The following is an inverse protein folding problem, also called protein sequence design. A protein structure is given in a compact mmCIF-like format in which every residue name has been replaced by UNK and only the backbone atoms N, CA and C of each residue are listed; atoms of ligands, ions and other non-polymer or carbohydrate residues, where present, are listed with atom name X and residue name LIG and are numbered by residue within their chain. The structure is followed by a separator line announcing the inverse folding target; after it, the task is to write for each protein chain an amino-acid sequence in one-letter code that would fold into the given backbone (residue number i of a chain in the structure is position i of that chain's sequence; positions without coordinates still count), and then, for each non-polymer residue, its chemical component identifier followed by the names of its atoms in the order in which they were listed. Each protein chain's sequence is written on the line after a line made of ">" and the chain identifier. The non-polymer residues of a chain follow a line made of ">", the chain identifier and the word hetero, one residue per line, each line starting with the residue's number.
data_IF_384843091699
#
_entry.id   IF_384843091699
#
_cell.length_a   1.000
_cell.length_b   1.000
_cell.length_c   1.000
_cell.angle_alpha   90.00
_cell.angle_beta   90.00
_cell.angle_gamma   90.00
#
_symmetry.space_group_name_H-M   'P 1'
#
loop_
_entity.id
_entity.type
_entity.pdbx_description
1 polymer ?
#
# COMPACT_ATOMS: atom_id res chain seq x y z
N UNK A 1 -8.19 5.28 -37.15
CA UNK A 1 -8.94 4.21 -37.29
C UNK A 1 -8.39 3.69 -38.58
N UNK A 2 -9.03 4.13 -39.66
CA UNK A 2 -8.85 3.86 -41.11
C UNK A 2 -7.08 3.19 -41.91
N UNK A 3 -6.46 4.52 -41.26
CA UNK A 3 -4.65 4.10 -40.80
C UNK A 3 -4.15 2.98 -40.68
N UNK A 4 -4.66 2.72 -39.46
CA UNK A 4 -4.38 1.71 -38.48
C UNK A 4 -4.92 0.81 -38.72
N UNK A 5 -5.81 0.52 -39.49
CA UNK A 5 -6.78 -1.10 -40.02
C UNK A 5 -6.17 -1.14 -41.63
N UNK A 6 -5.45 -0.05 -42.49
CA UNK A 6 -5.08 -0.54 -43.44
C UNK A 6 -3.30 -0.81 -42.92
N UNK A 7 -3.01 -0.69 -42.28
CA UNK A 7 -1.77 -1.16 -41.49
C UNK A 7 -1.70 -2.37 -41.13
N UNK A 8 -3.16 -2.64 -40.60
CA UNK A 8 -3.35 -3.94 -40.27
C UNK A 8 -3.73 -4.97 -40.62
N UNK A 9 -4.54 -4.50 -41.98
CA UNK A 9 -4.75 -5.53 -42.66
C UNK A 9 -3.71 -6.42 -43.43
N UNK A 10 -2.35 -5.36 -43.99
CA UNK A 10 -1.14 -6.04 -44.33
C UNK A 10 -0.70 -6.41 -43.27
N UNK A 11 -0.97 -6.57 -42.13
CA UNK A 11 -0.62 -7.67 -40.96
C UNK A 11 -1.27 -9.18 -41.32
N UNK A 12 -2.40 -9.36 -41.85
CA UNK A 12 -3.00 -10.48 -41.58
C UNK A 12 -2.75 -11.04 -43.52
N UNK A 13 -2.49 -10.43 -44.08
CA UNK A 13 -2.66 -10.56 -45.94
C UNK A 13 -1.09 -11.27 -46.31
N UNK A 14 -0.31 -10.86 -45.42
CA UNK A 14 1.58 -10.76 -45.99
C UNK A 14 2.08 -11.55 -44.77
N UNK A 15 2.93 -12.97 -45.24
CA UNK A 15 3.46 -13.55 -44.57
C UNK A 15 4.48 -12.93 -43.84
N UNK A 16 4.76 -11.45 -44.25
CA UNK A 16 6.13 -10.74 -43.30
C UNK A 16 5.35 -10.27 -42.10
N UNK A 17 5.91 -10.43 -41.15
CA UNK A 17 6.42 -10.13 -39.75
C UNK A 17 6.44 -8.69 -39.52
N UNK A 18 5.89 -8.24 -39.66
CA UNK A 18 6.46 -6.02 -38.97
C UNK A 18 6.96 -6.57 -37.95
N UNK A 19 7.94 -5.90 -37.74
CA UNK A 19 9.33 -5.83 -36.61
C UNK A 19 8.11 -5.65 -35.35
N UNK A 20 8.92 -6.05 -34.09
CA UNK A 20 8.16 -5.44 -33.08
C UNK A 20 7.92 -4.69 -32.78
N UNK A 21 8.80 -3.60 -33.27
CA UNK A 21 8.68 -2.26 -33.32
C UNK A 21 7.67 -1.68 -33.72
N UNK A 22 7.32 -1.77 -35.49
CA UNK A 22 6.53 -1.10 -35.85
C UNK A 22 5.17 -1.33 -35.36
N UNK A 23 4.66 -2.59 -34.84
CA UNK A 23 3.94 -2.96 -33.86
C UNK A 23 3.39 -1.66 -32.58
N UNK A 24 3.95 -1.60 -31.86
CA UNK A 24 3.95 -0.46 -31.08
C UNK A 24 3.59 0.93 -31.70
N UNK A 25 4.70 1.03 -32.79
CA UNK A 25 4.51 2.45 -33.41
C UNK A 25 2.92 3.04 -33.68
N UNK A 26 2.76 1.78 -34.33
CA UNK A 26 1.14 1.91 -34.94
C UNK A 26 0.03 2.15 -34.03
N UNK A 27 -0.05 1.43 -32.69
CA UNK A 27 -0.88 1.81 -31.60
C UNK A 27 -0.69 3.20 -30.98
N UNK A 28 0.64 3.50 -30.76
CA UNK A 28 0.87 4.42 -30.08
C UNK A 28 0.54 5.92 -31.09
N UNK A 29 0.60 6.07 -32.54
CA UNK A 29 0.31 6.77 -33.58
C UNK A 29 -1.30 7.21 -33.36
N UNK A 30 -2.00 5.91 -33.19
CA UNK A 30 -3.40 6.00 -33.12
C UNK A 30 -4.05 6.95 -32.04
N UNK A 31 -3.55 6.66 -30.70
CA UNK A 31 -3.76 6.79 -29.28
C UNK A 31 -3.72 8.49 -29.06
N UNK A 32 -2.19 8.82 -29.56
CA UNK A 32 -1.82 10.38 -29.85
C UNK A 32 -2.47 11.18 -30.28
N UNK A 33 -3.15 10.57 -31.83
CA UNK A 33 -3.76 11.16 -32.70
C UNK A 33 -5.18 11.54 -32.00
N UNK A 34 -5.79 10.37 -31.48
CA UNK A 34 -7.05 10.60 -30.51
C UNK A 34 -6.53 11.47 -29.52
N UNK A 35 -5.69 11.44 -28.56
CA UNK A 35 -5.42 12.61 -27.78
C UNK A 35 -5.78 13.71 -28.13
N UNK A 36 -4.91 14.13 -29.28
CA UNK A 36 -5.11 15.47 -29.76
C UNK A 36 -6.19 16.34 -30.52
N UNK A 37 -7.11 14.77 -31.05
CA UNK A 37 -8.22 15.35 -31.45
C UNK A 37 -9.04 15.86 -30.44
N UNK A 38 -9.07 15.11 -28.72
CA UNK A 38 -9.84 15.54 -27.53
C UNK A 38 -9.26 16.48 -27.41
N UNK A 39 -8.39 16.62 -27.19
CA UNK A 39 -7.15 18.32 -26.90
C UNK A 39 -7.76 19.07 -27.27
N UNK A 40 -7.35 19.02 -28.78
CA UNK A 40 -8.79 19.95 -29.75
C UNK A 40 -9.87 20.78 -29.03
N UNK A 41 -10.65 19.82 -29.08
CA UNK A 41 -11.88 19.81 -28.78
C UNK A 41 -12.44 20.07 -27.16
N UNK A 42 -11.47 20.20 -26.56
CA UNK A 42 -11.30 20.43 -24.98
C UNK A 42 -10.94 22.10 -24.77
N UNK A 43 -10.60 22.50 -25.89
CA UNK A 43 -9.94 23.92 -25.55
C UNK A 43 -10.89 25.33 -24.81
N UNK A 44 -11.73 24.77 -24.95
CA UNK A 44 -12.89 26.19 -23.84
C UNK A 44 -12.86 25.51 -22.15
N UNK A 45 -11.83 24.56 -21.70
CA UNK A 45 -11.69 24.26 -20.96
C UNK A 45 -10.65 23.81 -19.37
N UNK A 46 -10.63 24.21 -18.63
CA UNK A 46 -9.45 24.16 -18.35
C UNK A 46 -8.28 23.39 -18.65
N UNK A 47 -7.22 24.50 -18.37
CA UNK A 47 -5.55 23.58 -19.08
C UNK A 47 -5.01 22.04 -18.79
N UNK A 48 -5.97 21.32 -18.16
CA UNK A 48 -4.62 20.39 -18.23
C UNK A 48 -3.64 20.09 -19.30
N UNK A 49 -2.32 18.99 -19.00
CA UNK A 49 -1.62 19.17 -20.36
C UNK A 49 -2.03 17.96 -21.05
N UNK A 50 -2.37 18.20 -22.50
CA UNK A 50 -2.38 17.24 -23.28
C UNK A 50 -1.56 15.90 -23.26
N UNK A 51 -2.18 14.98 -23.29
CA UNK A 51 -1.24 13.56 -22.89
C UNK A 51 -0.70 13.23 -24.20
N UNK A 52 0.09 12.47 -24.34
CA UNK A 52 0.97 11.94 -25.06
C UNK A 52 1.82 10.12 -25.00
N UNK A 53 1.12 9.90 -25.73
CA UNK A 53 1.44 8.28 -25.36
C UNK A 53 2.89 7.88 -25.73
N UNK A 54 3.39 7.37 -25.54
CA UNK A 54 5.51 7.14 -25.87
C UNK A 54 5.50 5.29 -25.70
N UNK A 55 6.62 5.35 -26.06
CA UNK A 55 6.44 3.76 -26.33
C UNK A 55 8.07 3.27 -25.53
N UNK A 56 7.68 2.08 -24.57
CA UNK A 56 8.43 1.89 -23.51
C UNK A 56 8.48 0.62 -23.32
N UNK A 57 8.06 -0.18 -24.12
CA UNK A 57 8.71 -1.59 -24.71
C UNK A 57 9.80 -1.96 -24.96
N UNK A 58 10.78 -1.19 -24.45
CA UNK A 58 12.39 -1.65 -24.72
C UNK A 58 13.30 -1.19 -22.91
N UNK A 59 12.18 -0.89 -22.20
CA UNK A 59 12.86 -1.00 -20.86
C UNK A 59 12.13 -0.67 -19.52
N UNK A 60 11.97 -1.20 -18.82
CA UNK A 60 11.23 -1.14 -17.45
C UNK A 60 11.05 0.25 -16.90
N UNK A 61 9.76 0.66 -16.28
CA UNK A 61 9.54 1.89 -15.52
C UNK A 61 10.04 1.79 -14.35
N UNK A 62 10.74 3.39 -14.03
CA UNK A 62 11.86 3.03 -13.00
C UNK A 62 10.88 4.03 -11.60
N UNK A 63 11.53 3.87 -10.51
CA UNK A 63 11.50 4.16 -8.95
C UNK A 63 9.90 4.08 -8.67
N UNK A 64 9.61 2.27 -9.33
CA UNK A 64 8.49 2.19 -8.00
C UNK A 64 8.65 1.89 -6.81
N UNK A 65 8.05 2.23 -5.76
CA UNK A 65 8.08 1.84 -4.48
C UNK A 65 8.50 0.48 -4.06
N UNK A 66 8.48 -0.62 -4.40
CA UNK A 66 8.89 -1.97 -4.49
C UNK A 66 10.07 -2.12 -5.21
N UNK A 67 10.81 -1.36 -6.23
CA UNK A 67 11.70 -1.10 -7.08
C UNK A 67 11.54 -2.70 -8.11
N UNK A 68 9.95 -2.80 -8.25
CA UNK A 68 9.32 -3.81 -9.55
C UNK A 68 10.17 -3.25 -10.68
N UNK A 69 10.58 -4.65 -11.60
CA UNK A 69 11.13 -4.45 -13.04
C UNK A 69 10.05 -4.30 -14.19
N UNK A 70 9.02 -4.18 -13.50
CA UNK A 70 8.11 -3.99 -14.98
C UNK A 70 8.05 -3.13 -16.02
N UNK A 71 7.83 -3.69 -17.13
CA UNK A 71 7.65 -3.15 -18.46
C UNK A 71 6.20 -2.99 -19.01
N UNK A 72 5.60 -2.10 -19.15
CA UNK A 72 4.36 -1.83 -20.11
C UNK A 72 5.08 -1.45 -21.47
N UNK A 73 4.38 -1.80 -22.32
CA UNK A 73 4.26 -1.93 -23.95
C UNK A 73 4.90 0.01 -24.37
N UNK A 74 3.63 0.34 -23.66
CA UNK A 74 3.66 1.59 -24.00
C UNK A 74 2.93 2.49 -22.80
N UNK A 75 2.99 3.73 -22.60
CA UNK A 75 2.29 4.58 -21.31
C UNK A 75 1.59 5.85 -21.88
N UNK A 76 0.97 6.61 -21.13
CA UNK A 76 0.17 7.96 -21.41
C UNK A 76 0.95 8.83 -20.48
N UNK A 77 1.80 9.82 -20.56
CA UNK A 77 2.07 11.27 -20.09
C UNK A 77 1.98 12.35 -20.29
N UNK A 78 2.14 13.04 -19.37
CA UNK A 78 2.14 14.88 -19.90
C UNK A 78 2.84 14.95 -21.44
N UNK A 79 2.52 15.70 -21.98
CA UNK A 79 2.98 15.85 -23.19
C UNK A 79 4.28 17.18 -23.07
N UNK A 80 4.21 18.03 -22.26
CA UNK A 80 5.11 19.11 -21.62
C UNK A 80 5.99 18.31 -21.18
N UNK A 81 6.16 16.95 -20.18
CA UNK A 81 7.01 16.41 -19.76
C UNK A 81 7.75 15.76 -20.80
N UNK A 82 7.56 15.01 -22.32
CA UNK A 82 8.03 14.71 -23.03
C UNK A 82 9.68 14.83 -23.68
N UNK A 83 9.53 16.41 -24.03
CA UNK A 83 11.19 16.61 -24.00
C UNK A 83 12.19 16.33 -22.95
N UNK A 84 11.68 16.46 -21.69
CA UNK A 84 13.26 15.94 -20.97
C UNK A 84 13.09 14.72 -20.52
N UNK A 85 12.48 13.61 -21.33
CA UNK A 85 12.58 11.98 -21.26
C UNK A 85 13.76 11.23 -21.50
N UNK A 86 14.44 10.45 -21.19
CA UNK A 86 15.58 10.20 -21.26
C UNK A 86 14.99 9.13 -22.74
N UNK A 87 15.47 8.59 -23.72
CA UNK A 87 16.12 8.11 -25.02
C UNK A 87 16.80 7.17 -24.92
N UNK A 88 16.94 5.98 -25.48
CA UNK A 88 18.32 5.17 -26.03
C UNK A 88 18.75 5.58 -27.29
N UNK A 89 19.79 5.20 -27.51
CA UNK A 89 20.37 5.36 -29.37
C UNK A 89 19.50 4.90 -30.17
N UNK A 90 18.38 3.74 -29.77
CA UNK A 90 17.47 3.51 -30.88
C UNK A 90 16.23 4.26 -30.45
N UNK A 91 16.22 5.18 -29.69
CA UNK A 91 15.12 6.45 -29.83
C UNK A 91 13.72 6.04 -28.73
N UNK A 92 13.99 4.74 -28.27
CA UNK A 92 12.87 4.33 -27.12
C UNK A 92 13.04 4.91 -25.88
N UNK A 93 11.64 5.40 -25.76
CA UNK A 93 12.03 5.93 -24.37
C UNK A 93 12.80 4.85 -23.28
N UNK A 94 13.51 5.50 -22.35
CA UNK A 94 14.23 4.62 -21.28
C UNK A 94 13.82 5.15 -19.95
N UNK A 95 14.16 4.70 -18.62
CA UNK A 95 14.05 5.12 -17.44
C UNK A 95 12.95 6.18 -17.11
N UNK A 96 11.81 5.90 -17.49
CA UNK A 96 10.26 6.80 -17.28
C UNK A 96 9.92 6.49 -15.74
N UNK A 97 9.90 7.47 -15.24
CA UNK A 97 9.54 7.07 -13.63
C UNK A 97 7.71 6.87 -13.66
N UNK A 98 7.47 5.76 -12.46
CA UNK A 98 6.26 5.27 -12.84
C UNK A 98 4.99 6.56 -12.32
N UNK A 99 5.62 7.79 -11.47
CA UNK A 99 4.90 8.77 -10.84
C UNK A 99 4.61 9.85 -11.95
N UNK A 100 5.30 9.64 -13.05
CA UNK A 100 4.30 10.51 -14.40
C UNK A 100 3.79 9.94 -15.39
N UNK A 101 3.26 9.02 -15.15
CA UNK A 101 2.66 7.81 -15.95
C UNK A 101 1.07 8.24 -15.93
N UNK A 102 0.11 8.17 -16.57
CA UNK A 102 -1.29 8.72 -16.55
C UNK A 102 -2.33 7.21 -16.97
N UNK A 103 -1.65 6.44 -17.65
CA UNK A 103 -2.51 5.15 -18.26
C UNK A 103 -0.76 4.57 -18.49
N UNK A 104 -1.24 2.76 -18.23
CA UNK A 104 -0.49 2.41 -18.98
C UNK A 104 -0.82 1.22 -20.14
N UNK A 105 -0.28 0.36 -21.01
CA UNK A 105 -0.74 -0.42 -21.78
C UNK A 105 0.21 -1.57 -22.09
N UNK A 106 -0.31 -2.65 -23.06
CA UNK A 106 0.35 -3.89 -23.63
C UNK A 106 -0.26 -4.41 -24.73
N UNK A 107 0.48 -3.85 -25.61
CA UNK A 107 0.35 -4.53 -27.20
C UNK A 107 1.10 -6.12 -27.09
N UNK A 108 -0.21 -7.16 -27.29
CA UNK A 108 0.05 -8.26 -27.74
C UNK A 108 0.37 -8.58 -29.31
N UNK A 109 1.58 -9.61 -29.55
CA UNK A 109 1.76 -9.46 -30.93
C UNK A 109 1.43 -11.02 -31.45
N UNK A 110 0.37 -11.40 -30.80
CA UNK A 110 -0.36 -13.09 -31.10
C UNK A 110 -2.13 -13.36 -30.78
N UNK A 111 -2.48 -13.67 -31.52
CA UNK A 111 -4.19 -13.80 -31.47
C UNK A 111 -4.26 -15.01 -30.35
N UNK A 112 -3.39 -15.95 -30.15
CA UNK A 112 -3.58 -16.94 -28.92
C UNK A 112 -3.15 -16.30 -27.56
N UNK A 113 -3.22 -14.67 -27.06
CA UNK A 113 -2.24 -14.73 -25.80
C UNK A 113 -3.83 -14.15 -24.74
N UNK A 114 -4.45 -14.93 -24.99
CA UNK A 114 -6.03 -14.81 -24.37
C UNK A 114 -5.69 -14.69 -22.94
N UNK A 115 -4.28 -15.49 -22.36
CA UNK A 115 -4.52 -15.26 -20.90
C UNK A 115 -3.64 -14.37 -20.24
N UNK A 116 -3.44 -12.75 -21.10
CA UNK A 116 -2.27 -11.96 -20.57
C UNK A 116 -3.28 -10.60 -20.69
N UNK A 117 -4.54 -10.74 -20.61
CA UNK A 117 -5.25 -9.40 -20.16
C UNK A 117 -5.14 -8.92 -18.79
N UNK A 118 -4.73 -9.85 -17.41
CA UNK A 118 -4.23 -9.89 -16.55
C UNK A 118 -2.53 -8.82 -16.06
N UNK A 119 -1.98 -8.77 -17.51
CA UNK A 119 -0.78 -8.06 -17.16
C UNK A 119 -1.05 -6.63 -17.37
N UNK A 120 -2.31 -6.24 -18.19
CA UNK A 120 -2.63 -4.69 -18.46
C UNK A 120 -3.02 -4.13 -16.95
N UNK A 121 -3.63 -5.22 -16.41
CA UNK A 121 -4.67 -5.08 -15.01
C UNK A 121 -3.45 -4.79 -13.97
N UNK A 122 -2.34 -5.85 -14.49
CA UNK A 122 -1.11 -5.77 -12.84
C UNK A 122 -0.15 -4.38 -12.97
N UNK A 123 -0.19 -4.13 -14.14
CA UNK A 123 0.44 -2.73 -14.81
C UNK A 123 -0.18 -1.47 -14.37
N UNK A 124 -1.29 -1.53 -14.37
CA UNK A 124 -2.49 -0.88 -13.96
C UNK A 124 -2.70 -0.65 -12.07
N UNK A 125 -2.31 -1.86 -11.64
CA UNK A 125 -2.10 -2.20 -10.08
C UNK A 125 -1.11 -1.12 -9.41
N UNK A 126 0.17 -1.57 -10.29
CA UNK A 126 1.49 -0.87 -9.68
C UNK A 126 1.54 0.60 -10.09
N UNK A 127 0.86 1.25 -10.82
CA UNK A 127 0.58 2.36 -11.10
C UNK A 127 -0.24 2.98 -9.48
N UNK A 128 -1.46 2.66 -9.44
CA UNK A 128 -2.18 2.53 -8.42
C UNK A 128 -1.29 3.31 -7.20
N UNK A 129 -0.58 1.97 -7.00
CA UNK A 129 0.57 2.24 -5.63
C UNK A 129 1.90 3.21 -5.90
N UNK A 130 1.81 2.88 -7.16
CA UNK A 130 3.05 4.63 -7.26
C UNK A 130 2.65 5.63 -7.80
N UNK A 131 1.00 5.61 -7.41
CA UNK A 131 0.35 7.14 -7.76
C UNK A 131 -0.31 7.26 -6.77
N UNK A 132 -0.13 7.64 -5.30
CA UNK A 132 -1.02 8.08 -4.51
C UNK A 132 -1.64 8.98 -4.39
N UNK A 133 -1.79 10.26 -5.50
CA UNK A 133 -2.75 11.30 -5.39
C UNK A 133 -3.91 10.80 -6.57
N UNK A 134 -3.45 9.34 -7.27
CA UNK A 134 -4.42 8.80 -8.28
C UNK A 134 -4.62 7.28 -7.99
N UNK A 135 -4.99 7.10 -6.83
CA UNK A 135 -5.74 5.40 -6.29
C UNK A 135 -6.29 4.50 -7.64
N UNK A 136 -7.07 5.04 -8.89
CA UNK A 136 -7.30 4.84 -10.02
C UNK A 136 -6.55 4.75 -11.08
N UNK A 137 -6.86 3.83 -12.03
CA UNK A 137 -5.90 3.63 -13.26
C UNK A 137 -6.94 3.30 -14.57
N UNK A 138 -6.47 3.95 -15.55
CA UNK A 138 -7.45 2.91 -16.70
C UNK A 138 -6.26 2.37 -17.52
N UNK A 139 -6.54 1.45 -18.03
CA UNK A 139 -5.13 0.70 -18.61
C UNK A 139 -5.46 0.09 -20.54
N UNK A 140 -5.00 -0.03 -21.12
CA UNK A 140 -5.18 -0.47 -22.30
C UNK A 140 -4.24 -1.96 -22.88
N UNK A 141 -4.90 -3.53 -23.30
CA UNK A 141 -4.45 -4.52 -23.79
C UNK A 141 -4.86 -4.75 -25.02
N UNK A 142 -4.02 -4.36 -26.23
CA UNK A 142 -4.35 -4.60 -27.27
C UNK A 142 -3.87 -5.83 -27.92
N UNK A 143 -3.90 -6.44 -29.12
CA UNK A 143 -3.53 -7.69 -29.78
C UNK A 143 -4.56 -7.68 -31.29
N UNK A 144 -3.66 -8.59 -31.94
CA UNK A 144 -4.54 -8.47 -33.20
C UNK A 144 -5.89 -8.60 -33.39
N UNK A 145 -6.83 -9.33 -32.71
CA UNK A 145 -7.77 -10.05 -32.53
C UNK A 145 -8.74 -8.49 -32.19
N UNK A 146 -8.17 -8.08 -31.33
CA UNK A 146 -9.05 -6.80 -30.62
C UNK A 146 -8.56 -5.99 -29.31
N UNK A 147 -8.66 -5.22 -29.03
CA UNK A 147 -8.80 -4.84 -27.50
C UNK A 147 -9.60 -4.68 -26.07
N UNK A 148 -9.07 -4.74 -25.20
CA UNK A 148 -9.89 -4.04 -23.80
C UNK A 148 -9.04 -3.23 -23.43
N UNK A 149 -10.50 -2.21 -22.47
CA UNK A 149 -10.02 -1.23 -21.68
C UNK A 149 -10.35 -1.96 -20.10
N UNK A 150 -9.32 -2.11 -19.32
CA UNK A 150 -9.49 -2.12 -18.45
C UNK A 150 -8.88 -0.42 -17.39
N UNK A 151 -9.56 -0.91 -16.21
CA UNK A 151 -10.03 -0.11 -14.80
C UNK A 151 -9.76 -0.44 -13.85
N UNK A 152 -8.59 -0.24 -12.83
CA UNK A 152 -7.67 -0.52 -11.41
C UNK A 152 -8.10 0.51 -10.50
N UNK A 153 -8.57 0.11 -9.34
CA UNK A 153 -8.41 0.84 -7.99
C UNK A 153 -8.62 0.03 -6.79
N UNK A 154 -8.67 0.57 -5.82
CA UNK A 154 -8.66 -0.92 -4.51
C UNK A 154 -9.83 -1.41 -4.29
N UNK A 155 -11.17 -1.02 -5.13
CA UNK A 155 -11.71 -2.31 -5.04
C UNK A 155 -11.59 -3.44 -5.99
N UNK A 156 -10.71 -3.40 -6.66
CA UNK A 156 -10.17 -4.35 -7.43
C UNK A 156 -9.95 -4.25 -9.11
N UNK A 157 -9.75 -4.88 -10.15
CA UNK A 157 -9.31 -4.95 -11.51
C UNK A 157 -10.55 -5.54 -12.54
N UNK A 158 -11.08 -4.18 -13.21
CA UNK A 158 -12.22 -4.62 -14.01
C UNK A 158 -12.27 -4.75 -15.17
N UNK A 159 -11.91 -5.48 -16.22
CA UNK A 159 -11.58 -5.73 -17.77
C UNK A 159 -12.70 -5.90 -18.96
N UNK A 160 -13.25 -5.03 -20.13
CA UNK A 160 -13.92 -5.07 -20.78
C UNK A 160 -14.10 -6.88 -21.16
N UNK A 161 -15.08 -7.16 -22.01
CA UNK A 161 -14.68 -7.98 -23.25
C UNK A 161 -13.80 -7.67 -24.27
N UNK A 162 -13.36 -8.54 -25.30
CA UNK A 162 -12.23 -7.95 -26.25
C UNK A 162 -13.08 -7.27 -27.36
N UNK A 163 -12.87 -6.36 -27.68
CA UNK A 163 -13.80 -5.46 -28.66
C UNK A 163 -12.76 -5.26 -30.15
N UNK A 164 -13.65 -5.78 -31.04
CA UNK A 164 -13.11 -6.26 -32.13
C UNK A 164 -12.71 -4.79 -32.97
N UNK A 165 -11.47 -5.07 -34.39
CA UNK A 165 -10.95 -3.60 -34.36
C UNK A 165 -12.35 -3.25 -35.76
N UNK A 166 -13.27 -2.53 -35.04
CA UNK A 166 -14.10 -2.05 -36.41
C UNK A 166 -13.71 -0.07 -36.24
N UNK A 167 -13.41 -0.40 -37.59
CA UNK A 167 -12.99 1.24 -37.68
C UNK A 167 -14.25 2.07 -37.62
N UNK A 168 -15.50 1.33 -38.18
CA UNK A 168 -16.49 2.49 -38.44
C UNK A 168 -17.02 3.24 -36.57
N UNK A 169 -16.63 2.02 -35.34
CA UNK A 169 -17.15 1.90 -34.32
C UNK A 169 -15.97 2.75 -33.44
N UNK A 170 -15.13 3.05 -34.21
CA UNK A 170 -13.65 3.68 -33.61
C UNK A 170 -14.32 4.54 -32.10
N UNK A 171 -15.26 5.02 -31.08
CA UNK A 171 -15.80 5.43 -30.06
C UNK A 171 -14.93 4.99 -29.17
N UNK A 172 -15.05 3.99 -28.92
CA UNK A 172 -14.48 3.60 -27.45
C UNK A 172 -13.20 3.38 -27.43
N UNK A 173 -12.08 3.61 -28.16
CA UNK A 173 -11.12 4.46 -28.11
C UNK A 173 -11.37 5.47 -27.77
N UNK A 174 -11.87 6.13 -28.61
CA UNK A 174 -11.94 8.01 -28.39
C UNK A 174 -12.25 8.17 -26.89
N UNK A 175 -13.35 7.69 -26.76
CA UNK A 175 -14.06 7.51 -25.59
C UNK A 175 -12.74 7.38 -24.04
N UNK A 176 -11.51 6.08 -24.43
CA UNK A 176 -10.70 6.07 -23.34
C UNK A 176 -9.94 6.82 -22.96
N UNK A 177 -9.40 7.42 -24.40
CA UNK A 177 -8.78 8.49 -24.06
C UNK A 177 -9.57 9.82 -23.64
N UNK A 178 -10.56 10.21 -23.68
CA UNK A 178 -11.43 10.99 -23.50
C UNK A 178 -11.25 11.17 -21.94
N UNK A 179 -11.57 9.95 -21.23
CA UNK A 179 -11.86 9.30 -19.48
C UNK A 179 -10.04 9.71 -18.96
N UNK A 180 -9.57 9.49 -19.81
CA UNK A 180 -8.06 10.23 -19.07
C UNK A 180 -8.17 11.42 -18.40
N UNK A 181 -8.67 12.19 -19.54
CA UNK A 181 -8.55 13.93 -19.51
C UNK A 181 -9.86 14.15 -18.33
N UNK A 182 -11.15 13.05 -18.21
CA UNK A 182 -12.26 13.82 -17.87
C UNK A 182 -12.92 12.44 -17.45
N UNK A 183 -12.27 11.85 -16.37
CA UNK A 183 -12.90 9.98 -16.14
C UNK A 183 -14.62 10.50 -15.77
N UNK A 184 -15.57 9.22 -15.84
CA UNK A 184 -16.35 9.15 -15.21
C UNK A 184 -16.79 9.47 -13.54
N UNK A 185 -17.32 9.65 -13.08
CA UNK A 185 -17.75 10.30 -11.81
C UNK A 185 -16.87 8.92 -10.88
N UNK A 186 -17.85 7.69 -11.31
CA UNK A 186 -17.16 6.39 -10.95
C UNK A 186 -15.57 6.31 -10.42
N UNK A 187 -15.09 7.01 -11.80
CA UNK A 187 -13.66 6.76 -12.03
C UNK A 187 -12.98 8.14 -12.05
N UNK A 188 -13.18 9.40 -11.47
CA UNK A 188 -12.97 10.39 -10.72
C UNK A 188 -11.80 10.57 -9.40
N UNK A 189 -11.37 9.38 -9.51
CA UNK A 189 -10.84 9.38 -8.59
C UNK A 189 -9.28 9.72 -7.89
N UNK A 190 -9.11 11.01 -7.48
CA UNK A 190 -7.99 11.82 -7.11
C UNK A 190 -8.30 12.36 -5.72
N UNK A 191 -6.89 11.68 -5.18
CA UNK A 191 -6.93 12.51 -3.74
C UNK A 191 -6.11 14.07 -3.77
N UNK A 192 -7.25 14.71 -3.37
CA UNK A 192 -6.52 16.31 -3.75
C UNK A 192 -5.77 16.55 -1.95
N UNK A 193 -5.42 15.94 -1.38
CA UNK A 193 -4.58 16.40 -0.32
C UNK A 193 -3.14 15.36 -0.49
N UNK A 194 -2.93 14.67 -1.58
CA UNK A 194 -1.79 14.23 -2.01
C UNK A 194 -1.31 15.30 -2.80
N UNK A 195 -0.03 15.54 -2.97
CA UNK A 195 0.52 16.59 -4.39
C UNK A 195 2.10 15.99 -4.52
N UNK A 196 2.52 15.21 -5.79
CA UNK A 196 3.50 15.39 -6.07
C UNK A 196 4.49 16.65 -5.78
N UNK A 197 5.57 16.58 -4.64
CA UNK A 197 6.67 17.91 -4.53
C UNK A 197 7.32 18.29 -5.90
N UNK A 198 7.70 18.01 -7.10
CA UNK A 198 8.65 18.62 -8.24
C UNK A 198 7.48 16.96 -9.01
N UNK A 199 6.72 18.05 -9.85
CA UNK A 199 6.51 17.37 -11.33
C UNK A 199 7.28 16.94 -11.97
N UNK A 200 8.74 17.61 -12.11
CA UNK A 200 9.59 17.41 -13.24
C UNK A 200 10.41 16.36 -13.00
N UNK A 201 10.91 16.13 -11.61
CA UNK A 201 11.91 15.64 -11.29
C UNK A 201 11.55 13.52 -11.59
N UNK A 202 12.85 13.46 -12.57
CA UNK A 202 13.13 11.86 -12.62
C UNK A 202 13.23 11.14 -11.64
N UNK A 203 13.79 11.73 -10.40
CA UNK A 203 14.08 10.79 -9.71
C UNK A 203 12.98 9.88 -9.16
N UNK A 204 13.08 9.56 -7.64
CA UNK A 204 12.18 8.72 -6.85
C UNK A 204 11.08 9.74 -6.36
N UNK A 205 10.08 10.14 -6.20
CA UNK A 205 9.19 10.62 -6.37
C UNK A 205 8.84 11.28 -4.67
N UNK A 206 8.62 12.18 -4.21
CA UNK A 206 8.53 12.86 -2.92
C UNK A 206 7.19 13.53 -2.86
N UNK A 207 6.28 13.32 -1.84
CA UNK A 207 5.30 13.84 -1.57
C UNK A 207 4.99 14.64 -0.61
N UNK A 208 3.77 15.67 -1.06
CA UNK A 208 3.12 16.56 0.68
C UNK A 208 1.78 15.80 0.29
N UNK A 209 1.82 15.83 1.80
CA UNK A 209 0.71 15.40 2.07
C UNK A 209 -0.54 16.22 3.34
N UNK A 210 -1.80 16.50 2.99
CA UNK A 210 -2.57 16.96 3.96
C UNK A 210 -3.31 15.79 4.58
N UNK A 211 -3.45 16.56 6.04
CA UNK A 211 -4.19 16.38 7.31
C UNK A 211 -5.03 17.10 7.84
N UNK A 212 -5.99 17.59 7.80
CA UNK A 212 -7.12 18.19 8.62
C UNK A 212 -6.53 19.90 8.21
N UNK A 213 -6.05 19.89 8.83
CA UNK A 213 -5.28 22.19 8.78
C UNK A 213 -3.74 21.86 8.52
N UNK A 214 -3.60 20.56 8.72
CA UNK A 214 -1.87 20.81 8.54
C UNK A 214 -1.51 19.90 7.11
N UNK A 215 -0.16 20.40 6.91
CA UNK A 215 0.42 20.29 5.65
C UNK A 215 2.16 19.21 5.73
N UNK A 216 1.74 18.28 5.50
CA UNK A 216 3.23 17.75 5.49
C UNK A 216 4.04 17.62 4.52
N UNK A 217 5.06 18.12 4.33
CA UNK A 217 6.00 18.21 2.74
C UNK A 217 7.15 17.29 2.53
N UNK A 218 7.49 17.14 1.50
CA UNK A 218 8.82 16.15 1.37
C UNK A 218 8.74 15.12 1.87
N UNK A 219 7.68 14.09 1.79
CA UNK A 219 7.53 12.85 1.95
C UNK A 219 8.22 11.70 1.39
N UNK A 220 9.10 11.45 2.10
CA UNK A 220 9.65 9.81 1.06
C UNK A 220 8.30 8.79 1.48
N UNK A 221 7.92 7.88 0.20
CA UNK A 221 7.41 6.47 0.87
C UNK A 221 8.29 5.18 1.00
N UNK A 222 8.04 4.76 2.21
CA UNK A 222 8.64 4.02 2.93
C UNK A 222 8.32 2.36 2.77
N UNK A 223 6.97 2.31 3.06
CA UNK A 223 6.47 1.32 1.93
C UNK A 223 4.94 1.62 1.17
N UNK A 224 4.75 0.08 0.18
CA UNK A 224 3.61 0.07 -0.44
C UNK A 224 2.90 -1.39 -0.32
N UNK A 225 1.70 -0.97 0.61
CA UNK A 225 0.99 -2.79 0.11
C UNK A 225 0.73 -3.52 -1.14
N UNK A 226 -0.10 -4.18 -1.35
CA UNK A 226 -0.79 -4.71 -2.65
C UNK A 226 -1.55 -3.45 -2.92
N UNK A 227 -1.63 -3.61 -4.30
CA UNK A 227 -2.58 -2.72 -5.06
C UNK A 227 -4.21 -2.61 -5.49
N UNK A 228 -4.10 -3.90 -4.63
CA UNK A 228 -6.05 -3.99 -4.78
C UNK A 228 -6.39 -3.90 -3.03
N UNK A 229 -7.72 -3.99 -2.88
CA UNK A 229 -7.85 -3.93 -1.14
C UNK A 229 -7.56 -3.05 -0.37
N UNK A 230 -6.38 -2.72 0.55
CA UNK A 230 -6.08 -2.06 1.02
C UNK A 230 -5.20 -0.98 0.68
N UNK A 231 -4.50 -0.78 -0.21
CA UNK A 231 -3.44 -0.31 -0.83
C UNK A 231 -2.67 0.84 0.14
N UNK A 232 -2.18 -0.20 1.50
CA UNK A 232 -1.52 0.80 2.38
C UNK A 232 -0.19 1.20 2.08
N UNK A 233 -0.10 2.48 2.18
CA UNK A 233 0.88 2.93 2.24
C UNK A 233 1.31 4.11 2.81
N UNK A 234 2.91 3.89 3.37
CA UNK A 234 3.82 4.40 4.66
C UNK A 234 4.41 5.08 3.93
N UNK A 235 4.42 6.69 4.66
CA UNK A 235 5.28 8.47 4.01
C UNK A 235 6.31 8.15 5.43
N UNK A 236 7.45 8.68 5.30
CA UNK A 236 8.08 8.75 6.08
C UNK A 236 8.07 11.09 5.98
N UNK A 237 8.68 11.75 7.05
CA UNK A 237 8.00 12.68 7.08
C UNK A 237 9.63 13.65 8.09
N UNK A 238 10.64 14.08 7.87
CA UNK A 238 11.50 14.68 8.93
C UNK A 238 11.79 15.96 8.64
N UNK A 239 11.21 16.42 10.06
CA UNK A 239 11.47 18.11 9.83
C UNK A 239 12.15 18.69 11.11
N UNK A 240 12.19 19.66 11.75
CA UNK A 240 12.47 20.15 12.80
C UNK A 240 11.84 19.81 14.11
N UNK A 241 10.66 19.66 13.27
CA UNK A 241 9.52 18.98 14.82
C UNK A 241 9.61 17.26 15.30
N UNK A 242 10.31 16.63 14.41
CA UNK A 242 11.13 15.72 14.17
C UNK A 242 10.62 14.65 13.29
N UNK A 243 10.63 13.27 13.36
CA UNK A 243 9.86 12.35 12.56
C UNK A 243 8.34 12.43 12.62
N UNK A 244 7.78 11.95 11.16
CA UNK A 244 6.31 11.60 11.51
C UNK A 244 5.85 10.93 10.39
N UNK A 245 5.20 9.76 10.83
CA UNK A 245 5.38 8.67 10.02
C UNK A 245 3.33 8.96 9.56
N UNK A 246 2.85 9.22 8.39
CA UNK A 246 1.59 8.99 7.63
C UNK A 246 1.71 7.60 6.60
N UNK A 247 0.68 6.85 7.83
CA UNK A 247 -0.10 5.61 6.71
C UNK A 247 -1.89 5.88 6.37
N UNK A 248 -1.42 5.77 4.84
CA UNK A 248 -2.63 5.87 4.17
C UNK A 248 -3.53 4.74 3.88
N UNK A 249 -4.91 4.33 3.78
CA UNK A 249 -5.21 2.98 3.53
C UNK A 249 -6.72 3.21 2.88
N UNK A 250 -7.09 2.00 2.22
CA UNK A 250 -8.37 1.86 1.70
C UNK A 250 -9.13 1.06 2.80
N UNK A 251 -10.40 1.81 3.77
CA UNK A 251 -11.14 0.47 4.33
C UNK A 251 -12.13 0.55 3.50
N UNK A 252 -12.78 -0.91 3.95
CA UNK A 252 -14.20 -1.35 3.41
C UNK A 252 -15.16 -0.46 4.32
N UNK A 253 -16.16 0.16 3.73
CA UNK A 253 -17.21 0.43 4.25
C UNK A 253 -18.18 -0.29 5.65
N UNK A 254 -17.97 -1.47 5.66
CA UNK A 254 -18.87 -2.38 6.22
C UNK A 254 -17.68 -3.18 7.34
N UNK A 255 -16.94 -2.59 7.26
CA UNK A 255 -15.92 -3.05 8.51
C UNK A 255 -16.14 -2.64 9.91
N UNK A 256 -15.95 -3.39 10.60
CA UNK A 256 -16.70 -3.32 12.34
C UNK A 256 -15.59 -2.63 13.16
N UNK A 257 -14.20 -2.83 13.08
CA UNK A 257 -13.25 -1.61 13.54
C UNK A 257 -12.25 -1.28 12.90
N UNK A 258 -12.18 0.03 12.63
CA UNK A 258 -11.27 0.86 12.81
C UNK A 258 -10.30 1.27 13.24
N UNK A 259 -9.06 1.31 12.59
CA UNK A 259 -7.83 1.06 13.11
C UNK A 259 -7.58 2.42 14.14
N UNK A 260 -8.24 3.60 13.35
CA UNK A 260 -7.91 5.08 13.90
C UNK A 260 -9.57 4.76 15.52
N UNK A 261 -9.72 4.59 15.16
CA UNK A 261 -11.33 4.20 16.47
C UNK A 261 -10.23 3.44 17.56
N UNK A 262 -9.66 2.29 17.80
CA UNK A 262 -8.79 1.66 18.43
C UNK A 262 -7.70 2.30 18.66
N UNK A 263 -7.09 2.81 18.23
CA UNK A 263 -6.07 3.84 18.69
C UNK A 263 -6.73 5.35 19.56
N UNK A 264 -7.82 5.37 19.57
CA UNK A 264 -8.09 6.58 20.75
C UNK A 264 -8.70 5.90 21.69
N UNK A 265 -8.88 4.21 21.49
CA UNK A 265 -8.98 3.30 22.83
C UNK A 265 -7.52 3.60 23.39
N UNK A 266 -6.83 3.04 23.02
CA UNK A 266 -5.53 3.46 23.17
C UNK A 266 -4.84 4.39 23.92
N UNK A 267 -5.25 5.74 23.78
CA UNK A 267 -4.78 7.01 24.24
C UNK A 267 -3.76 7.32 25.46
N UNK A 268 -2.97 7.42 25.40
CA UNK A 268 -2.12 7.08 26.70
C UNK A 268 -1.26 6.15 27.15
N UNK A 269 -1.95 5.19 26.50
CA UNK A 269 -1.50 3.43 26.83
C UNK A 269 0.47 3.85 26.20
N UNK A 270 1.09 3.00 26.68
CA UNK A 270 2.50 3.22 26.35
C UNK A 270 2.65 1.62 25.32
N UNK A 271 4.02 1.32 24.90
CA UNK A 271 4.49 0.97 24.39
C UNK A 271 3.46 0.21 22.84
N UNK A 272 2.92 0.90 22.37
CA UNK A 272 2.27 1.67 21.22
C UNK A 272 2.53 2.59 20.73
N UNK A 273 2.60 2.96 19.20
CA UNK A 273 2.46 3.51 18.55
C UNK A 273 1.56 4.99 18.62
N UNK A 274 2.43 6.22 18.72
CA UNK A 274 2.03 7.43 19.34
C UNK A 274 0.85 7.57 17.52
N UNK A 275 -0.75 7.82 17.38
CA UNK A 275 -1.40 8.47 16.48
C UNK A 275 -1.33 10.35 16.84
N UNK A 276 -0.98 10.74 16.34
CA UNK A 276 -0.84 12.71 16.68
C UNK A 276 -2.55 12.71 15.77
N UNK A 277 -2.92 12.80 14.86
CA UNK A 277 -4.02 12.65 13.82
C UNK A 277 -4.91 11.77 13.17
N UNK A 278 -5.81 11.61 13.01
CA UNK A 278 -6.18 10.80 11.72
C UNK A 278 -7.73 11.71 11.32
N UNK A 279 -7.73 11.01 9.94
CA UNK A 279 -8.41 12.08 8.91
C UNK A 279 -9.20 11.49 8.13
N UNK A 280 -10.70 11.59 7.38
CA UNK A 280 -10.82 11.16 6.49
C UNK A 280 -10.44 12.10 5.11
N UNK A 281 -9.84 11.42 4.49
CA UNK A 281 -9.83 12.25 3.01
C UNK A 281 -10.73 12.40 2.14
N UNK A 282 -11.59 12.15 1.99
CA UNK A 282 -13.52 12.00 1.55
C UNK A 282 -13.30 11.04 0.14
N UNK A 283 -12.40 10.28 -0.22
CA UNK A 283 -12.09 9.54 -1.60
C UNK A 283 -13.02 8.15 -0.73
N UNK A 284 -13.78 8.16 -2.23
CA UNK A 284 -14.24 6.58 -2.12
C UNK A 284 -14.56 6.52 -3.12
N UNK A 285 -13.87 4.64 -3.34
CA UNK A 285 -13.96 3.79 -4.50
C UNK A 285 -14.43 2.86 -4.48
N UNK A 286 -14.95 1.98 -5.05
CA UNK A 286 -15.44 1.02 -5.55
C UNK A 286 -17.46 0.68 -5.83
N UNK A 287 -17.93 0.05 -5.78
CA UNK A 287 -19.03 0.69 -5.43
C UNK A 287 -20.55 -0.78 -4.23
N UNK A 288 -21.43 -0.24 -3.18
CA UNK A 288 -22.23 -1.54 -2.90
C UNK A 288 -20.95 -2.54 -1.99
N UNK A 289 -21.15 -3.66 -2.11
CA UNK A 289 -20.28 -4.44 -1.20
C UNK A 289 -18.62 -4.39 -1.21
N UNK A 290 -18.35 -3.71 -2.46
CA UNK A 290 -16.77 -3.27 -2.82
C UNK A 290 -16.24 -1.88 -2.11
N UNK A 291 -17.35 -1.14 -1.98
CA UNK A 291 -16.93 0.36 -1.57
C UNK A 291 -15.84 0.16 -0.16
N UNK A 292 -15.64 1.41 -0.44
CA UNK A 292 -13.80 1.16 0.32
C UNK A 292 -13.80 2.90 -0.16
N UNK A 293 -13.16 3.52 1.75
CA UNK A 293 -13.10 4.77 1.83
C UNK A 293 -11.53 4.78 2.31
N UNK A 294 -10.45 6.15 2.07
CA UNK A 294 -9.66 6.54 2.17
C UNK A 294 -9.50 6.81 3.63
N UNK A 295 -8.70 6.17 4.37
CA UNK A 295 -8.67 6.93 5.69
C UNK A 295 -6.71 7.32 5.50
N UNK A 296 -6.37 7.91 6.51
CA UNK A 296 -4.94 8.65 7.16
C UNK A 296 -4.68 8.47 8.21
N UNK A 297 -3.72 8.08 8.62
CA UNK A 297 -3.06 8.06 10.40
C UNK A 297 -1.69 8.71 10.37
N UNK A 298 -1.61 9.64 11.46
CA UNK A 298 -0.48 10.39 11.36
C UNK A 298 0.15 10.09 12.60
N UNK A 299 1.46 9.29 12.73
CA UNK A 299 2.12 8.56 13.83
C UNK A 299 3.38 9.74 13.92
N UNK A 300 3.18 10.20 15.59
CA UNK A 300 5.06 10.81 15.83
C UNK A 300 5.75 9.79 16.51
N UNK A 301 5.36 8.62 16.80
CA UNK A 301 6.56 7.49 17.08
C UNK A 301 6.39 6.44 15.89
N UNK A 302 7.65 5.53 15.83
CA UNK A 302 7.55 4.73 15.15
C UNK A 302 9.23 4.01 15.50
N UNK A 303 9.63 3.06 14.66
CA UNK A 303 11.24 2.26 14.46
C UNK A 303 11.04 1.36 13.61
N UNK A 304 12.15 0.57 13.83
CA UNK A 304 12.18 -0.32 12.73
C UNK A 304 11.49 -2.00 12.89
N UNK A 305 11.53 -2.56 12.30
CA UNK A 305 10.45 -4.10 12.71
C UNK A 305 11.74 -4.77 12.88
N UNK A 306 11.31 -5.59 13.65
CA UNK A 306 12.06 -6.31 14.54
C UNK A 306 12.79 -7.26 14.20
N UNK A 307 12.51 -7.61 12.80
CA UNK A 307 13.96 -8.08 12.01
C UNK A 307 15.22 -7.81 11.33
N UNK A 308 15.06 -6.21 11.87
CA UNK A 308 16.69 -5.45 12.59
C UNK A 308 17.13 -5.48 13.83
N UNK A 309 16.81 -6.31 14.46
CA UNK A 309 17.09 -6.28 15.72
C UNK A 309 18.33 -7.31 15.89
N UNK A 310 19.63 -6.95 16.08
CA UNK A 310 20.87 -7.41 15.98
C UNK A 310 21.40 -7.87 17.27
N UNK A 311 20.78 -8.26 18.09
CA UNK A 311 21.03 -9.10 19.30
C UNK A 311 20.08 -10.20 20.10
N UNK A 312 20.42 -11.03 21.08
CA UNK A 312 19.27 -11.29 21.71
C UNK A 312 19.19 -10.80 22.38
N UNK A 313 20.27 -10.59 23.16
CA UNK A 313 19.35 -9.27 24.65
C UNK A 313 18.29 -8.10 23.84
N UNK A 314 18.43 -7.73 22.95
CA UNK A 314 17.89 -6.80 22.38
C UNK A 314 16.00 -7.42 21.91
N UNK A 315 16.59 -8.60 21.08
CA UNK A 315 15.20 -9.08 21.46
C UNK A 315 14.41 -9.91 22.04
N UNK A 316 14.87 -9.93 23.14
CA UNK A 316 14.18 -10.58 24.42
C UNK A 316 13.75 -9.47 25.24
N UNK A 317 14.26 -8.54 25.07
CA UNK A 317 13.79 -7.34 26.10
C UNK A 317 12.86 -6.31 24.98
N UNK A 318 12.19 -6.98 23.67
CA UNK A 318 11.45 -5.79 22.78
C UNK A 318 10.22 -7.05 23.32
N UNK A 319 10.63 -8.47 23.16
CA UNK A 319 9.13 -9.21 22.99
C UNK A 319 8.93 -8.89 25.02
N UNK A 320 9.52 -9.20 25.92
CA UNK A 320 8.69 -8.49 27.00
C UNK A 320 7.85 -6.97 26.99
N UNK A 321 8.85 -6.17 26.45
CA UNK A 321 8.05 -4.83 26.28
C UNK A 321 6.61 -4.86 25.73
N UNK A 322 6.81 -5.76 24.25
CA UNK A 322 5.42 -5.91 23.41
C UNK A 322 4.10 -6.56 24.38
N UNK A 323 4.84 -7.70 25.00
CA UNK A 323 3.86 -8.23 25.61
C UNK A 323 3.20 -7.80 27.14
N UNK A 324 4.01 -6.58 27.66
CA UNK A 324 3.34 -5.77 28.88
C UNK A 324 2.33 -5.03 28.13
N UNK A 325 2.64 -4.34 27.01
CA UNK A 325 2.22 -3.42 26.37
C UNK A 325 1.32 -4.20 25.80
N UNK A 326 0.51 -5.20 24.93
CA UNK A 326 0.06 -5.88 24.74
C UNK A 326 -1.34 -6.12 25.89
N UNK A 327 -0.85 -6.78 26.85
CA UNK A 327 -1.15 -7.31 27.98
C UNK A 327 -2.15 -6.00 28.96
N UNK A 328 -1.36 -4.62 28.76
CA UNK A 328 -2.11 -3.88 29.46
C UNK A 328 -3.45 -3.37 28.56
N UNK A 329 -3.02 -3.36 26.72
CA UNK A 329 -4.36 -2.85 25.83
C UNK A 329 -5.21 -3.97 25.97
N UNK A 330 -5.16 -4.95 26.10
CA UNK A 330 -6.10 -6.21 26.38
C UNK A 330 -6.66 -5.82 27.82
N UNK A 331 -6.45 -5.79 28.65
CA UNK A 331 -7.11 -5.74 29.92
C UNK A 331 -7.63 -4.60 30.21
N UNK A 332 -6.81 -3.38 30.10
CA UNK A 332 -7.59 -2.32 30.66
C UNK A 332 -8.40 -1.44 29.61
N UNK A 333 -7.47 -1.52 27.91
CA UNK A 333 -8.16 -0.82 27.22
C UNK A 333 -9.11 -1.78 26.40
N UNK A 334 -9.34 -2.95 26.62
CA UNK A 334 -10.11 -3.82 25.62
C UNK A 334 -10.05 -4.62 24.54
N UNK A 335 -8.47 -3.71 23.93
CA UNK A 335 -7.84 -3.21 22.52
C UNK A 335 -7.04 -4.91 22.63
N UNK A 336 -7.47 -5.59 21.21
CA UNK A 336 -6.44 -6.53 20.98
C UNK A 336 -6.11 -6.45 19.53
N UNK A 337 -5.09 -6.96 19.46
CA UNK A 337 -4.04 -6.67 18.09
C UNK A 337 -4.54 -8.16 16.79
N UNK A 338 -4.43 -8.83 17.41
CA UNK A 338 -4.93 -10.13 16.47
C UNK A 338 -4.09 -10.26 15.39
N UNK A 339 -2.82 -9.93 15.00
CA UNK A 339 -1.66 -9.83 13.70
C UNK A 339 -0.70 -9.34 14.47
N UNK A 340 -0.33 -9.95 15.45
CA UNK A 340 0.94 -9.44 15.97
C UNK A 340 1.97 -10.48 15.03
N UNK A 341 2.96 -9.91 14.59
CA UNK A 341 4.28 -10.15 13.78
C UNK A 341 5.89 -9.66 13.83
N UNK A 342 6.82 -10.37 13.44
CA UNK A 342 8.33 -9.49 13.46
C UNK A 342 7.59 -7.89 12.35
N UNK A 343 6.84 -7.64 11.60
CA UNK A 343 6.46 -6.56 10.62
C UNK A 343 5.75 -5.62 11.48
N UNK A 344 5.45 -6.07 12.45
CA UNK A 344 4.51 -4.95 13.44
C UNK A 344 4.72 -4.84 15.25
N UNK A 345 6.03 -5.16 14.98
CA UNK A 345 6.69 -4.81 16.62
C UNK A 345 7.80 -3.89 15.84
N UNK A 346 8.34 -2.64 16.21
CA UNK A 346 8.98 -1.74 15.85
C UNK A 346 9.90 -1.37 17.07
N UNK A 347 11.58 -1.69 16.58
CA UNK A 347 12.73 -1.49 17.66
C UNK A 347 13.66 -0.15 17.35
N UNK A 348 14.19 0.05 18.42
CA UNK A 348 14.34 1.09 18.44
C UNK A 348 13.77 2.55 18.14
N UNK A 349 13.07 2.66 18.97
CA UNK A 349 11.97 3.48 19.08
C UNK A 349 12.03 4.83 18.70
N UNK A 350 11.76 5.78 18.27
CA UNK A 350 11.54 7.36 18.06
C UNK A 350 10.52 8.00 18.54
N UNK A 351 10.49 9.04 18.83
CA UNK A 351 8.82 10.09 18.96
C UNK A 351 8.19 9.25 20.49
N UNK A 352 9.12 8.41 21.41
CA UNK A 352 8.18 8.57 22.46
C UNK A 352 8.43 9.64 23.43
N UNK A 353 7.30 9.98 24.07
CA UNK A 353 7.05 11.01 24.94
C UNK A 353 7.99 10.83 26.01
N UNK A 354 8.87 12.32 26.45
CA UNK A 354 9.80 11.87 27.51
C UNK A 354 9.67 11.83 28.56
N UNK A 355 8.02 12.18 29.11
CA UNK A 355 8.21 11.53 30.29
C UNK A 355 7.18 10.06 30.52
N UNK A 356 7.60 9.16 30.89
CA UNK A 356 7.96 7.69 31.34
C UNK A 356 6.33 7.66 31.32
N UNK A 357 5.82 6.45 30.89
CA UNK A 357 4.09 6.41 31.21
C UNK A 357 4.07 5.42 32.60
N UNK A 358 3.10 5.84 33.13
CA UNK A 358 2.45 5.27 34.52
C UNK A 358 2.11 3.67 34.34
N UNK A 359 1.86 3.21 33.67
CA UNK A 359 1.97 1.49 33.44
C UNK A 359 1.66 1.49 31.49
N UNK A 360 2.20 0.49 31.52
CA UNK A 360 2.82 -1.02 31.77
C UNK A 360 4.23 -0.72 32.53
N UNK A 361 5.04 -1.36 32.94
CA UNK A 361 6.24 -1.27 33.62
C UNK A 361 6.90 -2.15 32.47
N UNK A 362 8.31 -1.68 31.80
CA UNK A 362 8.80 -1.93 30.87
C UNK A 362 10.28 -2.41 31.64
N UNK A 363 11.42 -3.37 30.41
CA UNK A 363 12.23 -4.62 30.65
C UNK A 363 13.13 -3.70 31.58
N UNK A 364 13.65 -2.17 30.70
CA UNK A 364 14.44 -1.28 31.52
C UNK A 364 14.44 -0.97 32.63
N UNK A 365 12.95 -0.78 33.25
CA UNK A 365 12.39 -0.04 34.44
C UNK A 365 13.26 -1.50 35.56
N UNK A 366 12.43 -2.48 35.27
CA UNK A 366 13.25 -3.85 35.86
C UNK A 366 14.44 -3.87 36.01
N UNK A 367 15.55 -3.88 35.01
CA UNK A 367 16.85 -3.95 34.56
C UNK A 367 17.38 -2.87 35.68
N UNK A 368 16.55 -1.57 35.75
CA UNK A 368 17.20 -0.57 36.75
C UNK A 368 17.06 -0.59 38.00
N UNK A 369 18.50 -0.97 38.37
CA UNK A 369 18.20 -1.24 40.43
C UNK A 369 17.86 0.27 40.79
N UNK A 370 18.11 1.16 40.62
CA UNK A 370 17.46 2.34 40.89
C UNK A 370 15.92 2.94 40.99
N UNK A 371 15.20 1.66 40.10
CA UNK A 371 13.52 2.19 40.33
C UNK A 371 13.27 3.44 39.22
N UNK A 372 14.39 4.07 38.45
CA UNK A 372 14.11 4.78 37.18
C UNK A 372 12.98 4.44 36.20
N UNK A 373 11.80 4.82 35.97
CA UNK A 373 10.96 4.17 34.89
C UNK A 373 11.81 4.72 33.33
N UNK A 374 11.62 3.57 32.81
CA UNK A 374 11.97 3.92 31.46
C UNK A 374 11.01 3.60 29.93
N UNK A 375 11.62 3.79 29.28
CA UNK A 375 10.49 3.74 27.90
C UNK A 375 10.56 2.63 27.88
N UNK A 376 9.74 2.07 26.53
CA UNK A 376 9.72 1.33 26.20
C UNK A 376 10.41 0.84 25.21
N UNK A 377 11.47 -0.32 25.25
CA UNK A 377 12.33 -0.75 24.01
C UNK A 377 11.93 -1.07 22.34
N UNK A 378 10.30 -1.44 22.75
CA UNK A 378 9.65 -1.49 21.37
C UNK A 378 8.04 -0.90 21.53
N UNK A 379 7.46 -0.96 20.29
CA UNK A 379 6.26 -0.19 20.42
C UNK A 379 5.32 -1.59 19.13
N UNK A 380 4.37 -1.52 19.64
CA UNK A 380 2.84 -2.50 18.67
C UNK A 380 2.62 -1.19 17.95
N UNK A 381 2.80 -1.88 16.39
CA UNK A 381 1.88 -1.15 15.28
C UNK A 381 1.14 -1.80 14.58
N UNK A 382 0.03 -0.85 13.93
CA UNK A 382 -0.56 -1.88 12.73
C UNK A 382 -2.06 -2.88 13.47
N UNK A 383 -2.99 -2.26 14.01
CA UNK A 383 -3.86 -2.10 14.56
C UNK A 383 -5.13 -2.39 13.61
N UNK A 384 -4.99 -2.41 12.29
CA UNK A 384 -5.46 -3.16 10.96
C UNK A 384 -6.44 -4.38 11.56
N UNK A 385 -5.86 -5.40 11.75
CA UNK A 385 -6.54 -6.54 11.86
C UNK A 385 -7.38 -6.38 13.74
N UNK A 386 -6.87 -5.24 14.56
CA UNK A 386 -7.56 -5.23 15.62
C UNK A 386 -8.72 -5.74 15.92
N UNK A 387 -9.50 -5.78 17.11
CA UNK A 387 -10.73 -5.51 17.82
C UNK A 387 -11.03 -5.41 18.82
N UNK A 388 -11.87 -4.72 19.43
CA UNK A 388 -12.19 -4.46 20.71
C UNK A 388 -12.77 -5.70 21.24
N UNK A 389 -12.63 -6.41 22.53
CA UNK A 389 -12.49 -7.45 23.27
C UNK A 389 -13.45 -7.25 24.40
N UNK A 390 -15.08 -8.12 24.31
CA UNK A 390 -15.96 -7.79 25.09
C UNK A 390 -16.72 -6.77 24.81
N UNK A 391 -16.65 -6.00 24.02
CA UNK A 391 -17.82 -4.99 23.73
C UNK A 391 -19.12 -4.68 23.53
N UNK A 392 -19.78 -6.18 23.54
CA UNK A 392 -21.07 -6.93 23.66
C UNK A 392 -22.24 -7.94 23.89
N UNK A 393 -23.27 -7.59 24.79
CA UNK A 393 -24.31 -8.55 25.42
C UNK A 393 -24.81 -9.18 24.89
N UNK A 394 -24.74 -10.22 23.85
CA UNK A 394 -25.20 -11.14 23.60
C UNK A 394 -24.58 -12.25 23.38
N UNK A 395 -24.65 -13.47 24.08
CA UNK A 395 -23.82 -14.38 24.40
C UNK A 395 -23.72 -15.47 23.19
N UNK A 396 -24.02 -15.49 22.36
CA UNK A 396 -24.27 -16.53 21.49
C UNK A 396 -24.33 -16.02 20.02
N UNK A 397 -23.61 -15.10 19.85
CA UNK A 397 -23.56 -14.43 17.87
C UNK A 397 -22.06 -14.16 18.36
N UNK A 398 -21.45 -14.56 17.80
CA UNK A 398 -19.92 -14.61 17.47
C UNK A 398 -20.04 -14.15 16.09
N UNK A 399 -20.10 -12.42 16.09
CA UNK A 399 -19.58 -11.84 14.39
C UNK A 399 -18.81 -12.62 13.53
N UNK A 400 -19.16 -12.99 12.47
CA UNK A 400 -18.03 -13.16 11.38
C UNK A 400 -16.58 -12.89 11.32
N UNK A 401 -16.66 -11.36 11.06
CA UNK A 401 -15.28 -11.12 11.43
C UNK A 401 -14.25 -11.57 12.79
N UNK A 402 -15.00 -11.78 14.07
CA UNK A 402 -13.66 -12.50 14.78
C UNK A 402 -13.46 -14.04 14.53
N UNK A 403 -14.21 -14.61 13.91
CA UNK A 403 -13.95 -16.28 13.12
C UNK A 403 -13.07 -15.97 12.41
N UNK A 404 -12.98 -14.77 10.89
CA UNK A 404 -12.26 -14.80 9.97
C UNK A 404 -11.24 -14.76 10.36
N UNK A 405 -10.24 -15.66 9.46
CA UNK A 405 -8.91 -15.88 9.51
C UNK A 405 -7.87 -14.28 8.95
N UNK A 406 -7.96 -13.80 10.13
CA UNK A 406 -7.27 -12.63 10.46
C UNK A 406 -5.68 -12.98 10.84
N UNK A 407 -4.76 -12.00 10.17
CA UNK A 407 -3.27 -12.12 10.24
C UNK A 407 -2.37 -12.43 9.49
N UNK A 408 -1.12 -12.77 9.67
CA UNK A 408 -0.11 -13.16 8.67
C UNK A 408 0.05 -14.68 8.99
N UNK A 409 -0.12 -15.49 7.91
CA UNK A 409 -0.21 -17.03 7.99
C UNK A 409 0.27 -17.48 9.25
N UNK A 410 1.45 -17.11 9.14
CA UNK A 410 2.70 -18.15 9.92
C UNK A 410 2.74 -18.02 11.46
N UNK A 411 2.03 -16.74 11.97
CA UNK A 411 1.79 -16.01 13.10
C UNK A 411 0.28 -16.22 13.83
N UNK A 412 -0.35 -16.85 12.58
CA UNK A 412 -2.01 -16.95 13.10
C UNK A 412 -2.29 -18.40 14.02
N UNK A 413 -2.68 -17.78 15.14
CA UNK A 413 -3.29 -18.83 15.80
C UNK A 413 -4.22 -19.55 15.66
N UNK A 414 -3.53 -21.10 15.76
CA UNK A 414 -4.17 -22.32 15.13
C UNK A 414 -6.23 -22.13 15.55
N UNK A 415 -6.29 -21.62 16.57
CA UNK A 415 -8.13 -21.68 16.42
C UNK A 415 -8.23 -21.25 15.89
N UNK A 416 -7.70 -19.81 15.60
CA UNK A 416 -8.20 -18.70 14.69
C UNK A 416 -8.02 -18.68 13.05
N UNK A 417 -7.14 -19.46 13.02
CA UNK A 417 -7.00 -20.20 11.92
C UNK A 417 -8.10 -21.37 10.97
N UNK A 418 -8.82 -21.47 12.36
CA UNK A 418 -9.54 -22.76 12.10
C UNK A 418 -11.01 -22.33 12.34
N UNK A 419 -11.09 -20.59 12.35
CA UNK A 419 -12.55 -20.18 12.73
C UNK A 419 -12.99 -20.90 14.11
N UNK A 420 -12.32 -21.06 14.89
CA UNK A 420 -12.62 -21.35 15.89
C UNK A 420 -12.13 -20.51 17.21
N UNK A 421 -13.17 -20.18 18.19
CA UNK A 421 -12.99 -19.58 19.50
C UNK A 421 -12.53 -21.12 20.31
N UNK A 422 -11.21 -20.66 20.95
CA UNK A 422 -11.05 -21.35 21.83
C UNK A 422 -11.66 -21.05 23.28
N UNK A 423 -12.97 -21.46 23.67
CA UNK A 423 -13.51 -21.69 24.99
C UNK A 423 -12.53 -22.04 25.92
N UNK A 424 -12.45 -21.33 26.62
CA UNK A 424 -11.73 -21.49 28.16
C UNK A 424 -13.06 -21.63 28.64
N UNK A 425 -13.28 -22.56 29.31
CA UNK A 425 -14.46 -22.46 30.47
C UNK A 425 -14.54 -21.55 31.57
N UNK A 426 -15.38 -21.15 32.02
CA UNK A 426 -15.25 -19.07 32.65
C UNK A 426 -14.66 -19.26 34.05
N UNK A 427 -13.92 -20.78 34.22
CA UNK A 427 -13.52 -20.88 35.56
C UNK A 427 -11.91 -20.45 35.36
N UNK A 428 -11.70 -18.98 35.52
CA UNK A 428 -10.49 -18.42 34.83
C UNK A 428 -9.95 -18.21 33.59
N UNK A 429 -9.16 -17.51 33.47
CA UNK A 429 -8.14 -17.16 32.53
C UNK A 429 -6.88 -17.84 33.49
N UNK A 430 -6.57 -19.15 33.67
CA UNK A 430 -5.79 -19.61 33.99
C UNK A 430 -4.63 -18.81 32.77
N UNK A 431 -3.99 -18.24 33.15
CA UNK A 431 -2.79 -17.81 32.46
C UNK A 431 -2.15 -19.20 33.50
N UNK A 432 -1.68 -19.88 32.97
CA UNK A 432 -0.83 -21.00 33.85
C UNK A 432 0.67 -20.51 33.95
N UNK A 433 0.77 -19.92 35.50
CA UNK A 433 1.33 -19.70 36.28
C UNK A 433 2.68 -19.63 35.10
N UNK A 434 3.68 -19.13 34.67
CA UNK A 434 4.80 -19.20 34.11
C UNK A 434 5.52 -20.82 34.25
N UNK A 435 6.13 -21.78 33.85
CA UNK A 435 6.14 -22.88 34.41
C UNK A 435 7.10 -23.00 35.42
N UNK A 436 6.96 -23.12 36.86
CA UNK A 436 8.10 -23.19 37.15
C UNK A 436 8.94 -24.07 37.01
N UNK A 437 10.34 -23.58 37.34
CA UNK A 437 11.19 -24.40 36.58
C UNK A 437 12.00 -25.32 37.74
N UNK A 438 10.94 -26.39 37.86
CA UNK A 438 11.03 -27.35 38.53
C UNK A 438 12.66 -27.91 38.83
N UNK A 439 13.54 -28.31 37.71
CA UNK A 439 14.89 -28.43 38.26
C UNK A 439 15.59 -27.51 38.25
N UNK A 440 16.21 -27.61 39.25
CA UNK A 440 16.98 -26.33 39.92
C UNK A 440 18.05 -26.34 39.15
N UNK A 441 18.47 -27.12 38.61
CA UNK A 441 19.83 -27.43 37.67
C UNK A 441 19.53 -26.54 36.16
N UNK A 442 18.36 -26.70 35.97
CA UNK A 442 17.74 -26.05 34.50
C UNK A 442 17.77 -24.66 35.07
N UNK A 443 16.77 -23.95 36.62
CA UNK A 443 16.65 -22.71 37.02
C UNK A 443 18.29 -22.02 37.26
N UNK A 444 18.88 -22.49 37.54
CA UNK A 444 20.63 -22.41 37.92
C UNK A 444 21.19 -22.25 36.13
N UNK A 445 20.87 -22.84 35.61
CA UNK A 445 21.63 -23.03 34.32
C UNK A 445 21.07 -21.83 33.73
N UNK A 446 19.50 -21.29 33.04
CA UNK A 446 18.65 -20.54 33.05
C UNK A 446 19.16 -19.08 33.60
N UNK A 447 19.49 -19.04 34.77
CA UNK A 447 19.78 -17.74 35.56
C UNK A 447 21.19 -17.74 35.51
N UNK A 448 21.98 -18.50 35.04
CA UNK A 448 23.79 -18.61 34.56
C UNK A 448 23.37 -18.17 33.05
N UNK A 449 22.78 -18.56 32.26
CA UNK A 449 22.55 -18.02 30.90
C UNK A 449 22.83 -16.41 30.67
N UNK A 450 21.42 -16.08 31.37
CA UNK A 450 20.64 -14.77 31.74
C UNK A 450 21.74 -13.86 32.72
N UNK A 451 22.57 -13.86 33.12
CA UNK A 451 23.64 -13.67 34.20
C UNK A 451 25.06 -13.22 33.66
N UNK A 452 25.36 -14.44 32.61
CA UNK A 452 26.46 -14.69 31.90
C UNK A 452 26.65 -13.32 31.16
N UNK A 453 25.26 -13.27 30.13
CA UNK A 453 24.95 -12.12 28.72
C UNK A 453 25.26 -10.67 29.20
N UNK A 454 25.06 -10.68 30.64
CA UNK A 454 25.65 -9.01 31.26
C UNK A 454 26.76 -8.58 31.85
N UNK A 455 27.93 -9.70 32.41
CA UNK A 455 29.44 -9.46 32.73
C UNK A 455 30.69 -9.60 31.87
N UNK A 456 30.71 -10.33 30.79
CA UNK A 456 31.73 -10.57 29.99
C UNK A 456 31.41 -9.54 28.78
N UNK A 457 31.54 -8.23 29.01
CA UNK A 457 32.35 -7.33 27.90
C UNK A 457 33.02 -6.23 28.44
N UNK A 458 33.90 -6.46 28.78
CA UNK A 458 35.37 -5.45 28.75
C UNK A 458 35.84 -5.43 27.48
#
# INVERSE_FOLDING_TARGET
>A
MRKFHKERNKMCRDGNKLDEGQKYLCIIEMLNHASSMVYEEMSARPKQPRLQFINTHAAPLVHHPKSFVDKPDFCAVDADLVPALAKSTKGNYIQIPWHKTKSVGEMKTSAEDAKKATQAMRYAGLHNVSRPDRPGCYALSASPKGYQIGWSDPSGGHISATIAWNHEEGNLILRYVYSLYFPPSLCDVVDPTVTLVDRTTNDSPRWNIQCEDKTYTDGQTIFVGEPWSRQTVIYRFEDNDGVRIIKDQFEHVGRRFHESALYDKLEGAAGWVTVVASCNVGLTVGSDMSARVKKRLVMSSGGEALDKVRTTRLFLMSMYDILEAHRYGVIKERVMHRDISFRNILVNPFGIPVEAPMEPTFVNTILDITGKRHSPTALICDLDNGCVYKEETYPDIIPDQLKSRTGTPMYIARAVEAGRLVVIPAAHPLFMPMPEINNKAIAESYARCFFFFFFESD
#
